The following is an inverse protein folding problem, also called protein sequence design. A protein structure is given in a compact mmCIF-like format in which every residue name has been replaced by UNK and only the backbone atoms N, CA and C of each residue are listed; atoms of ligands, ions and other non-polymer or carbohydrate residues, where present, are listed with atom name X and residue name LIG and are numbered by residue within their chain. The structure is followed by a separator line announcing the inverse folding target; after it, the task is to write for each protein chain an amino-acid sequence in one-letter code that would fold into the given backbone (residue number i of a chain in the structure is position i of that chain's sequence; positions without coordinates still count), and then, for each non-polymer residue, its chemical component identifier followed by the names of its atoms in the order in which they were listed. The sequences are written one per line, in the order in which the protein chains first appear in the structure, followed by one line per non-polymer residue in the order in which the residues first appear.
data_IF_099540791591
#
_entry.id   IF_099540791591
#
_cell.length_a   1.000
_cell.length_b   1.000
_cell.length_c   1.000
_cell.angle_alpha   90.00
_cell.angle_beta   90.00
_cell.angle_gamma   90.00
#
_symmetry.space_group_name_H-M   'P 1'
#
loop_
_entity.id
_entity.type
_entity.pdbx_description
1 polymer ?
#
# COMPACT_ATOMS: atom_id res chain seq x y z
N UNK A 1 -10.76 18.81 5.06
CA UNK A 1 -9.70 17.88 5.36
C UNK A 1 -9.21 19.23 6.62
N UNK A 2 -9.29 17.84 7.98
CA UNK A 2 -8.15 18.33 8.92
C UNK A 2 -7.36 18.75 8.98
N UNK A 3 -6.77 19.44 10.31
CA UNK A 3 -5.45 18.87 10.25
C UNK A 3 -4.10 17.94 10.38
N UNK A 4 -5.20 16.77 10.77
CA UNK A 4 -4.77 15.59 11.40
C UNK A 4 -4.82 15.05 9.63
N UNK A 5 -5.55 15.28 8.42
CA UNK A 5 -5.45 14.45 7.41
C UNK A 5 -4.78 15.25 6.47
N UNK A 6 -4.20 16.42 6.58
CA UNK A 6 -3.13 17.15 5.92
C UNK A 6 -1.78 16.42 6.22
N UNK A 7 -1.62 15.72 7.45
CA UNK A 7 -0.47 15.69 8.06
C UNK A 7 -0.25 14.05 7.84
N UNK A 8 -1.47 13.53 7.55
CA UNK A 8 -1.17 11.86 6.90
C UNK A 8 -0.83 12.18 5.51
N UNK A 9 -1.82 13.19 4.78
CA UNK A 9 -1.45 12.94 3.25
C UNK A 9 0.31 13.24 3.13
N UNK A 10 1.22 14.33 3.67
CA UNK A 10 1.82 14.89 3.86
C UNK A 10 3.20 13.62 4.19
N UNK A 11 2.89 12.72 5.28
CA UNK A 11 3.50 11.18 5.34
C UNK A 11 3.37 9.95 4.56
N UNK A 12 2.44 10.30 3.36
CA UNK A 12 2.42 9.30 2.33
C UNK A 12 2.98 10.03 0.68
N UNK A 13 3.26 10.69 1.18
CA UNK A 13 4.49 11.44 -0.06
C UNK A 13 5.86 11.46 0.14
N UNK A 14 6.20 11.08 1.14
CA UNK A 14 7.73 10.95 1.74
C UNK A 14 8.32 9.38 0.94
N UNK A 15 9.19 8.97 0.67
CA UNK A 15 9.94 8.18 -0.12
C UNK A 15 10.32 7.69 1.52
N UNK A 16 10.05 6.55 1.80
CA UNK A 16 10.05 5.75 3.04
C UNK A 16 11.19 4.21 3.03
N UNK A 17 11.00 4.09 1.30
CA UNK A 17 11.06 2.62 1.12
C UNK A 17 13.10 2.90 1.13
N UNK A 18 13.61 4.14 0.26
CA UNK A 18 14.59 4.60 0.05
C UNK A 18 15.30 3.29 -1.23
N UNK A 19 16.64 3.10 -1.08
CA UNK A 19 16.99 1.97 -1.69
C UNK A 19 16.71 0.44 -1.37
N UNK A 20 15.62 0.36 -0.25
CA UNK A 20 14.90 -1.57 -0.17
C UNK A 20 14.07 -1.39 -0.90
N UNK A 21 13.57 -0.64 -1.73
CA UNK A 21 12.12 -0.97 -2.33
C UNK A 21 12.53 -1.94 -3.43
N UNK A 22 13.38 -2.34 -4.16
CA UNK A 22 13.67 -3.49 -4.52
C UNK A 22 13.48 -4.94 -3.99
N UNK A 23 14.17 -4.73 -2.72
CA UNK A 23 13.75 -5.89 -1.90
C UNK A 23 12.36 -6.85 -1.85
N UNK A 24 12.01 -5.41 -1.68
CA UNK A 24 10.32 -5.83 -0.91
C UNK A 24 9.78 -6.04 -2.38
N UNK A 25 9.74 -5.26 -3.41
CA UNK A 25 9.00 -5.53 -4.67
C UNK A 25 9.63 -7.07 -5.23
N UNK A 26 10.98 -7.40 -5.35
CA UNK A 26 11.50 -8.89 -5.73
C UNK A 26 10.42 -10.06 -4.86
N UNK A 27 10.07 -9.70 -3.16
CA UNK A 27 9.85 -10.31 -2.32
C UNK A 27 7.97 -10.81 -2.87
N UNK A 28 7.50 -9.25 -3.08
CA UNK A 28 6.37 -9.58 -3.32
C UNK A 28 6.13 -10.09 -5.16
N UNK A 29 6.73 -10.37 -5.84
CA UNK A 29 6.82 -10.70 -7.15
C UNK A 29 6.65 -12.34 -7.07
N UNK A 30 8.02 -13.01 -6.03
CA UNK A 30 7.78 -13.99 -5.52
C UNK A 30 6.47 -14.79 -4.94
N UNK A 31 6.18 -14.23 -4.30
CA UNK A 31 5.06 -14.01 -3.84
C UNK A 31 3.69 -14.54 -4.16
N UNK A 32 3.74 -14.11 -5.34
CA UNK A 32 2.66 -14.23 -6.48
C UNK A 32 2.66 -15.18 -7.41
N UNK A 33 4.01 -15.90 -7.66
CA UNK A 33 4.55 -16.93 -8.07
C UNK A 33 3.65 -17.91 -8.14
N UNK A 34 3.29 -18.36 -9.51
CA UNK A 34 2.03 -19.65 -9.38
C UNK A 34 0.71 -19.64 -8.91
N UNK A 35 -0.03 -18.76 -8.73
CA UNK A 35 -0.78 -18.14 -7.91
C UNK A 35 -1.66 -17.71 -9.30
N UNK A 36 -3.68 -18.13 -8.81
CA UNK A 36 -4.40 -18.10 -9.48
C UNK A 36 -4.44 -16.83 -9.42
N UNK A 37 -5.16 -15.99 -10.00
CA UNK A 37 -5.55 -14.37 -10.02
C UNK A 37 -6.52 -14.35 -8.82
N UNK A 38 -7.45 -14.70 -8.27
CA UNK A 38 -8.51 -14.89 -7.39
C UNK A 38 -7.63 -14.99 -6.11
N UNK A 39 -6.34 -15.68 -5.81
CA UNK A 39 -5.57 -16.44 -4.88
C UNK A 39 -4.04 -15.21 -4.72
N UNK A 40 -3.95 -14.39 -5.96
CA UNK A 40 -3.10 -13.57 -6.00
C UNK A 40 -3.66 -11.91 -5.49
N UNK A 41 -5.09 -11.83 -6.13
CA UNK A 41 -5.92 -10.89 -4.87
C UNK A 41 -6.03 -11.27 -3.65
N UNK A 42 -6.49 -12.28 -2.94
CA UNK A 42 -6.60 -12.58 -1.38
C UNK A 42 -5.10 -12.40 -0.78
N UNK A 43 -3.91 -12.83 -1.50
CA UNK A 43 -2.93 -12.68 -0.41
C UNK A 43 -2.45 -11.09 -0.75
N UNK A 44 -2.96 -10.17 -1.58
CA UNK A 44 -2.87 -8.83 -1.71
C UNK A 44 -3.64 -8.09 -0.69
N UNK A 45 -4.88 -8.70 -0.48
CA UNK A 45 -5.95 -8.27 0.60
C UNK A 45 -5.68 -8.56 1.92
N UNK A 46 -5.10 -9.55 2.54
CA UNK A 46 -4.35 -10.13 3.31
C UNK A 46 -2.83 -9.26 3.70
N UNK A 47 -1.75 -8.78 2.97
CA UNK A 47 -0.51 -8.16 3.01
C UNK A 47 -1.37 -6.82 3.46
N UNK A 48 -2.09 -6.16 2.65
CA UNK A 48 -2.24 -4.67 3.30
C UNK A 48 -3.07 -5.13 4.47
N UNK A 49 -4.01 -5.69 4.76
CA UNK A 49 -4.57 -6.04 6.26
C UNK A 49 -3.25 -5.73 7.61
N UNK A 50 -2.52 -6.67 7.01
CA UNK A 50 -0.91 -7.19 8.34
C UNK A 50 -0.60 -5.61 8.17
N UNK A 51 -0.23 -5.10 7.05
CA UNK A 51 0.23 -3.85 6.89
C UNK A 51 -0.28 -2.69 7.24
N UNK A 52 -1.21 -2.28 7.42
CA UNK A 52 -2.37 -1.46 8.24
C UNK A 52 -2.46 -1.76 9.43
N UNK A 53 -2.48 -2.78 9.87
CA UNK A 53 -2.44 -3.46 11.63
C UNK A 53 -1.07 -2.77 11.72
N UNK A 54 0.37 -3.54 11.14
CA UNK A 54 1.51 -2.68 11.80
C UNK A 54 1.93 -1.75 12.04
N UNK A 55 1.19 -0.90 10.66
CA UNK A 55 0.90 1.34 10.93
C UNK A 55 0.48 1.31 12.42
N UNK A 56 -0.64 0.80 12.63
CA UNK A 56 -1.38 1.17 14.40
C UNK A 56 -2.52 2.77 13.96
N UNK A 57 -2.17 3.27 12.82
CA UNK A 57 -2.71 4.90 12.55
C UNK A 57 -3.89 4.91 11.84
N UNK A 58 -5.23 4.53 12.16
CA UNK A 58 -6.45 4.92 11.59
C UNK A 58 -6.35 6.22 10.44
N UNK A 59 -6.07 7.39 10.57
CA UNK A 59 -6.12 8.61 9.97
C UNK A 59 -5.67 7.86 9.03
N UNK A 60 -4.02 7.50 8.74
CA UNK A 60 -3.15 7.82 7.80
C UNK A 60 -3.59 6.25 6.86
N UNK A 61 -4.08 5.03 7.29
CA UNK A 61 -4.33 3.42 6.35
C UNK A 61 -5.55 4.81 5.54
N UNK A 62 -6.93 5.26 5.77
CA UNK A 62 -7.81 5.82 5.53
C UNK A 62 -7.18 6.75 4.43
N UNK A 63 -6.59 7.52 4.78
CA UNK A 63 -6.00 8.74 3.48
C UNK A 63 -5.04 7.68 2.37
N UNK A 64 -4.54 6.77 3.01
CA UNK A 64 -3.85 5.76 1.72
C UNK A 64 -4.81 5.17 0.82
N UNK A 65 -6.05 4.28 1.56
CA UNK A 65 -7.18 4.22 0.97
C UNK A 65 -7.77 5.13 -0.35
N UNK A 66 -7.90 6.56 0.26
CA UNK A 66 -8.16 7.33 -0.54
C UNK A 66 -7.38 7.73 -1.76
N UNK A 67 -6.05 7.80 -1.37
CA UNK A 67 -5.17 7.91 -2.56
C UNK A 67 -5.16 6.88 -3.29
N UNK A 68 -5.13 5.57 -2.51
CA UNK A 68 -5.09 4.56 -4.44
C UNK A 68 -6.00 4.44 -4.81
N UNK A 69 -7.57 5.45 -4.20
CA UNK A 69 -8.54 5.30 -5.05
C UNK A 69 -8.77 6.14 -6.27
N UNK A 70 -7.57 7.48 -6.05
CA UNK A 70 -7.52 8.93 -6.84
C UNK A 70 -6.33 8.35 -7.62
N UNK A 71 -5.37 7.51 -7.32
CA UNK A 71 -4.49 6.90 -8.37
C UNK A 71 -5.42 6.00 -9.08
N UNK A 72 -5.68 6.34 -10.47
CA UNK A 72 -6.45 5.52 -11.44
C UNK A 72 -5.09 4.66 -12.01
N UNK A 73 -5.56 3.44 -12.48
CA UNK A 73 -4.47 2.83 -13.09
C UNK A 73 -4.07 3.51 -14.31
N UNK A 74 -2.96 4.04 -14.46
CA UNK A 74 -2.55 4.18 -16.54
C UNK A 74 -2.68 3.22 -16.94
N UNK A 75 -3.59 3.24 -17.67
CA UNK A 75 -4.09 1.89 -18.65
C UNK A 75 -3.65 2.79 -20.16
N UNK A 76 -2.72 2.30 -20.55
CA UNK A 76 -1.56 2.84 -21.64
C UNK A 76 -2.68 1.52 -22.06
#
# INVERSE_FOLDING_TARGET
MTDTDRLADDRLAQDRLGGRGDDIYAALLAAHEGLAFEASAALNARLVLLLANAVGDVPLVLAAIGRARTAAPDQG
#
